data_IF_703431257479
#
_entry.id   IF_703431257479
#
_cell.length_a   1.000
_cell.length_b   1.000
_cell.length_c   1.000
_cell.angle_alpha   90.00
_cell.angle_beta   90.00
_cell.angle_gamma   90.00
#
_symmetry.space_group_name_H-M   'P 1'
#
loop_
_entity.id
_entity.type
_entity.pdbx_description
1 polymer ?
#
# COMPACT_ATOMS: atom_id res chain seq x y z
N UNK A 1 27.98 -18.63 -43.98
CA UNK A 1 28.15 -17.03 -43.81
C UNK A 1 28.52 -16.73 -42.30
N UNK A 2 30.03 -16.19 -42.14
CA UNK A 2 30.61 -16.16 -40.93
C UNK A 2 29.39 -14.61 -40.52
N UNK A 3 28.85 -14.78 -39.66
CA UNK A 3 28.00 -13.76 -38.54
C UNK A 3 29.32 -12.88 -37.73
N UNK A 4 29.59 -11.32 -38.44
CA UNK A 4 30.73 -10.99 -37.61
C UNK A 4 30.66 -10.95 -36.16
N UNK A 5 31.59 -10.93 -35.73
CA UNK A 5 31.61 -10.97 -34.56
C UNK A 5 31.05 -9.40 -33.37
N UNK A 6 30.67 -8.64 -34.39
CA UNK A 6 30.27 -7.54 -34.04
C UNK A 6 28.27 -7.53 -33.91
N UNK A 7 27.92 -8.75 -34.57
CA UNK A 7 26.56 -9.20 -34.79
C UNK A 7 26.30 -9.59 -33.99
N UNK A 8 26.55 -10.97 -33.07
CA UNK A 8 26.91 -11.90 -32.29
C UNK A 8 25.98 -10.83 -30.82
N UNK A 9 27.40 -9.85 -30.66
CA UNK A 9 26.99 -8.93 -29.38
C UNK A 9 25.90 -7.99 -29.12
N UNK A 10 24.99 -7.74 -30.88
CA UNK A 10 23.99 -7.11 -30.79
C UNK A 10 22.85 -7.47 -30.61
N UNK A 11 22.30 -9.03 -30.25
CA UNK A 11 21.38 -9.57 -30.10
C UNK A 11 21.87 -10.14 -28.33
N UNK A 12 22.82 -9.58 -27.60
CA UNK A 12 22.46 -9.95 -26.24
C UNK A 12 21.84 -8.72 -25.54
N UNK A 13 21.22 -9.39 -24.36
CA UNK A 13 20.12 -8.11 -23.57
C UNK A 13 21.52 -7.09 -22.81
N UNK A 14 20.59 -6.16 -22.67
CA UNK A 14 21.90 -4.53 -22.54
C UNK A 14 21.34 -5.08 -21.13
N UNK A 15 22.41 -4.24 -20.04
CA UNK A 15 22.54 -4.51 -18.91
C UNK A 15 22.30 -3.13 -18.36
N UNK A 16 20.86 -2.70 -17.84
CA UNK A 16 20.64 -1.14 -17.64
C UNK A 16 20.57 -1.18 -15.72
N UNK A 17 19.78 -2.03 -15.46
CA UNK A 17 19.65 -2.02 -14.03
C UNK A 17 19.56 -3.22 -13.14
N UNK A 18 19.56 -3.23 -12.00
CA UNK A 18 19.21 -4.51 -11.10
C UNK A 18 18.54 -5.80 -11.58
N UNK A 19 17.13 -5.26 -12.42
CA UNK A 19 16.29 -6.14 -12.92
C UNK A 19 16.24 -7.05 -14.42
N UNK A 20 17.74 -6.60 -14.78
CA UNK A 20 18.41 -6.70 -16.04
C UNK A 20 19.32 -7.52 -15.82
N UNK A 21 20.18 -7.60 -14.90
CA UNK A 21 21.60 -8.14 -14.34
C UNK A 21 21.42 -9.63 -14.40
N UNK A 22 19.99 -10.23 -13.98
CA UNK A 22 20.39 -11.91 -13.91
C UNK A 22 19.68 -12.57 -15.06
N UNK A 23 19.33 -12.07 -16.05
CA UNK A 23 19.28 -12.37 -17.39
C UNK A 23 20.80 -11.81 -18.33
N UNK A 24 20.78 -10.90 -18.08
CA UNK A 24 22.17 -10.61 -18.81
C UNK A 24 23.54 -11.12 -18.28
N UNK A 25 23.57 -11.32 -16.85
CA UNK A 25 24.59 -12.33 -16.54
C UNK A 25 24.55 -13.98 -16.69
N UNK A 26 23.56 -14.59 -17.29
CA UNK A 26 22.98 -15.79 -17.17
C UNK A 26 23.54 -15.58 -18.81
N UNK A 27 23.25 -14.79 -19.46
CA UNK A 27 23.85 -15.06 -20.92
C UNK A 27 25.31 -14.83 -21.78
N UNK A 28 25.72 -13.54 -20.75
CA UNK A 28 26.68 -13.33 -21.27
C UNK A 28 27.94 -14.24 -20.44
N UNK A 29 27.64 -14.95 -19.47
CA UNK A 29 28.28 -16.37 -19.17
C UNK A 29 28.30 -17.48 -20.04
N UNK A 30 26.77 -17.62 -21.01
CA UNK A 30 26.85 -18.73 -21.86
C UNK A 30 27.70 -18.27 -23.04
N UNK A 31 27.87 -16.90 -23.27
CA UNK A 31 28.41 -16.44 -24.90
C UNK A 31 30.34 -16.76 -24.57
N UNK A 32 30.51 -16.56 -22.52
CA UNK A 32 31.96 -16.81 -22.81
C UNK A 32 32.50 -17.90 -22.63
N UNK A 33 31.28 -18.88 -21.91
CA UNK A 33 31.35 -19.90 -22.42
C UNK A 33 31.67 -20.50 -24.09
N UNK A 34 30.69 -20.77 -24.62
CA UNK A 34 31.19 -20.66 -26.35
C UNK A 34 31.98 -20.63 -26.83
N UNK A 35 32.60 -19.35 -26.67
CA UNK A 35 33.90 -18.65 -26.95
C UNK A 35 34.84 -19.02 -26.30
N UNK A 36 35.06 -19.78 -24.88
CA UNK A 36 36.24 -20.67 -24.35
C UNK A 36 37.50 -19.51 -23.61
N UNK A 37 36.12 -18.48 -23.15
CA UNK A 37 36.79 -17.51 -22.95
C UNK A 37 36.36 -17.06 -20.92
N UNK A 38 35.72 -18.05 -20.83
CA UNK A 38 34.75 -18.34 -19.39
C UNK A 38 36.00 -18.22 -18.26
N UNK A 39 37.03 -18.97 -18.40
CA UNK A 39 38.38 -19.00 -17.54
C UNK A 39 38.79 -17.73 -17.09
N UNK A 40 38.63 -16.13 -18.24
CA UNK A 40 39.42 -15.33 -17.92
C UNK A 40 38.02 -14.33 -17.19
N UNK A 41 37.00 -14.60 -17.34
CA UNK A 41 36.31 -14.01 -16.32
C UNK A 41 35.84 -14.77 -15.08
N UNK A 42 36.02 -16.15 -14.43
CA UNK A 42 36.40 -16.70 -13.65
C UNK A 42 37.43 -16.43 -12.50
N UNK A 43 38.32 -15.98 -13.45
CA UNK A 43 40.04 -15.41 -12.93
C UNK A 43 40.89 -17.23 -13.03
N UNK A 44 40.45 -18.26 -13.11
CA UNK A 44 41.47 -19.16 -13.39
C UNK A 44 42.44 -19.36 -13.94
N UNK A 45 42.26 -18.72 -15.20
CA UNK A 45 43.49 -18.33 -16.17
C UNK A 45 44.25 -17.15 -15.77
N UNK A 46 45.06 -17.27 -14.60
CA UNK A 46 45.86 -16.26 -14.15
C UNK A 46 47.05 -16.30 -14.47
N UNK A 47 47.58 -15.32 -14.64
CA UNK A 47 48.97 -14.90 -15.44
C UNK A 47 50.39 -15.31 -15.02
N UNK A 48 49.81 -15.81 -13.64
CA UNK A 48 50.94 -16.43 -12.78
C UNK A 48 51.10 -17.66 -13.01
N UNK A 49 50.06 -18.63 -13.92
CA UNK A 49 50.28 -19.92 -13.47
C UNK A 49 50.98 -20.34 -15.52
N UNK A 50 50.96 -19.70 -16.50
CA UNK A 50 51.10 -19.88 -17.47
C UNK A 50 52.45 -19.31 -17.74
N UNK A 51 54.07 -19.68 -17.75
CA UNK A 51 55.05 -19.77 -17.37
C UNK A 51 55.62 -17.99 -18.40
N UNK A 52 56.67 -17.55 -18.08
CA UNK A 52 56.66 -16.29 -18.32
C UNK A 52 57.62 -16.13 -19.39
N UNK A 53 56.69 -16.58 -20.61
CA UNK A 53 56.81 -16.29 -22.20
C UNK A 53 56.19 -15.23 -22.43
N UNK A 54 56.87 -14.15 -23.26
CA UNK A 54 56.18 -12.99 -23.72
C UNK A 54 54.79 -13.18 -24.30
N UNK A 55 54.21 -14.51 -25.03
CA UNK A 55 53.83 -14.72 -25.90
C UNK A 55 52.60 -15.60 -25.01
N UNK A 56 52.52 -16.37 -23.96
CA UNK A 56 51.28 -16.82 -23.48
C UNK A 56 50.43 -15.26 -22.63
N UNK A 57 51.72 -14.32 -22.15
CA UNK A 57 51.65 -12.66 -22.29
C UNK A 57 50.07 -12.36 -23.07
N UNK A 58 50.62 -12.65 -23.94
CA UNK A 58 50.13 -11.74 -25.84
C UNK A 58 48.98 -12.41 -25.59
N UNK A 59 48.91 -13.92 -25.46
CA UNK A 59 47.41 -14.65 -25.78
C UNK A 59 46.48 -14.32 -24.43
N UNK A 60 47.19 -14.07 -23.48
CA UNK A 60 45.86 -13.92 -22.52
C UNK A 60 45.52 -12.20 -22.76
N UNK A 61 46.29 -11.45 -23.13
CA UNK A 61 45.82 -9.76 -22.65
C UNK A 61 45.33 -9.96 -24.25
N UNK A 62 45.03 -10.67 -25.41
CA UNK A 62 44.27 -10.97 -26.49
C UNK A 62 42.85 -11.03 -25.90
N UNK A 63 42.83 -11.89 -25.54
CA UNK A 63 41.77 -12.64 -24.48
C UNK A 63 41.04 -12.05 -23.62
N UNK A 64 41.57 -11.21 -22.76
CA UNK A 64 40.91 -10.60 -22.05
C UNK A 64 40.07 -9.37 -22.29
N UNK A 65 41.17 -8.43 -23.24
CA UNK A 65 40.25 -7.35 -24.23
C UNK A 65 39.55 -7.77 -25.01
N UNK A 66 39.00 -9.15 -25.60
CA UNK A 66 38.18 -9.79 -26.15
C UNK A 66 37.07 -9.87 -25.22
N UNK A 67 36.88 -10.35 -23.89
CA UNK A 67 36.04 -10.05 -22.65
C UNK A 67 35.47 -9.03 -22.93
N UNK A 68 36.36 -8.26 -22.33
CA UNK A 68 36.22 -6.61 -22.29
C UNK A 68 35.62 -5.71 -23.12
N UNK A 69 36.12 -6.26 -24.40
CA UNK A 69 34.98 -5.57 -25.51
C UNK A 69 33.34 -6.50 -25.63
N UNK A 70 33.29 -8.00 -24.65
CA UNK A 70 31.91 -7.91 -25.14
C UNK A 70 30.94 -7.40 -23.99
N UNK A 71 31.92 -7.22 -23.00
CA UNK A 71 30.83 -6.28 -21.58
C UNK A 71 30.33 -5.34 -21.86
N UNK A 72 31.63 -4.31 -22.69
CA UNK A 72 31.62 -3.10 -22.60
C UNK A 72 30.14 -2.83 -23.67
N UNK A 73 29.98 -3.41 -24.99
CA UNK A 73 28.95 -3.81 -25.96
C UNK A 73 28.11 -4.08 -25.63
N UNK A 74 27.58 -4.89 -24.29
CA UNK A 74 26.46 -5.48 -23.88
C UNK A 74 25.79 -4.66 -22.53
N UNK A 75 26.16 -3.49 -21.95
CA UNK A 75 26.57 -2.61 -21.02
C UNK A 75 25.83 -1.18 -21.76
N UNK A 76 24.81 -0.60 -20.87
CA UNK A 76 24.93 0.65 -21.05
C UNK A 76 25.27 2.08 -20.64
N UNK A 77 25.44 3.13 -20.84
CA UNK A 77 26.50 4.11 -20.34
C UNK A 77 26.76 4.53 -19.96
N UNK A 78 25.71 4.74 -18.41
CA UNK A 78 25.89 5.09 -17.38
C UNK A 78 25.99 3.46 -16.42
N UNK A 79 26.09 2.48 -17.15
CA UNK A 79 26.75 1.46 -16.31
C UNK A 79 28.23 1.18 -16.96
N UNK A 80 28.54 1.50 -17.89
CA UNK A 80 30.14 2.12 -17.93
C UNK A 80 31.02 2.81 -17.34
N UNK A 81 30.15 3.60 -16.51
CA UNK A 81 31.34 4.66 -15.73
C UNK A 81 31.61 3.94 -14.75
N UNK A 82 30.72 2.82 -14.05
CA UNK A 82 31.32 1.78 -13.42
C UNK A 82 32.91 0.83 -13.68
N UNK A 83 32.50 0.93 -14.74
CA UNK A 83 33.98 -0.18 -15.37
C UNK A 83 35.30 0.61 -15.92
N UNK A 84 35.18 1.75 -16.27
CA UNK A 84 35.82 2.60 -16.41
C UNK A 84 37.59 2.82 -16.05
N UNK A 85 37.42 2.44 -14.33
CA UNK A 85 38.64 2.45 -13.86
C UNK A 85 38.76 0.53 -13.69
N UNK A 86 38.60 0.03 -14.66
CA UNK A 86 38.83 -1.14 -14.66
C UNK A 86 40.07 -1.91 -15.52
N UNK A 87 41.09 -2.45 -15.22
CA UNK A 87 42.04 -2.72 -16.23
C UNK A 87 41.77 -4.04 -17.03
N UNK A 88 41.03 -4.83 -15.90
CA UNK A 88 41.01 -6.31 -16.41
C UNK A 88 39.70 -6.98 -16.58
N UNK A 89 39.54 -7.63 -17.57
CA UNK A 89 37.86 -8.53 -17.44
C UNK A 89 37.65 -8.61 -16.40
N UNK A 90 38.37 -9.58 -15.09
CA UNK A 90 38.00 -9.71 -14.08
C UNK A 90 37.50 -8.85 -13.14
N UNK A 91 38.32 -7.41 -13.24
CA UNK A 91 37.76 -6.50 -12.05
C UNK A 91 36.43 -5.94 -12.74
N UNK A 92 36.44 -5.42 -14.22
CA UNK A 92 35.25 -4.80 -14.56
C UNK A 92 33.67 -6.11 -13.94
N UNK A 93 33.94 -7.40 -14.51
CA UNK A 93 32.84 -8.05 -14.36
C UNK A 93 32.58 -8.81 -12.61
N UNK A 94 33.42 -8.28 -11.69
CA UNK A 94 33.26 -8.44 -10.42
C UNK A 94 32.81 -7.40 -9.91
N UNK A 95 32.88 -6.16 -10.50
CA UNK A 95 32.46 -4.92 -10.04
C UNK A 95 31.10 -4.60 -10.47
N UNK A 96 30.61 -5.01 -11.62
CA UNK A 96 29.22 -5.13 -11.77
C UNK A 96 28.54 -6.24 -11.15
N UNK A 97 29.04 -7.44 -11.14
CA UNK A 97 28.39 -8.49 -10.03
C UNK A 97 28.01 -7.82 -8.69
N UNK A 98 29.30 -6.83 -7.83
CA UNK A 98 29.20 -6.67 -6.51
C UNK A 98 28.25 -5.49 -6.63
N UNK A 99 28.01 -4.51 -7.82
CA UNK A 99 26.93 -3.67 -7.33
C UNK A 99 25.41 -4.12 -7.62
N UNK A 100 25.32 -5.01 -8.64
CA UNK A 100 24.16 -5.49 -8.92
C UNK A 100 23.70 -6.36 -8.05
N UNK A 101 24.82 -7.28 -7.70
CA UNK A 101 23.78 -8.35 -6.63
C UNK A 101 23.63 -8.06 -5.39
N UNK A 102 24.53 -6.39 -4.91
CA UNK A 102 24.27 -5.92 -3.76
C UNK A 102 23.11 -5.12 -3.71
N UNK A 103 22.74 -4.53 -4.70
CA UNK A 103 21.29 -4.22 -4.92
C UNK A 103 20.27 -4.96 -5.07
N UNK A 104 20.21 -6.42 -5.78
CA UNK A 104 19.56 -7.21 -5.57
C UNK A 104 19.12 -7.14 -4.17
N UNK A 105 20.22 -7.88 -3.39
CA UNK A 105 20.10 -8.77 -2.09
C UNK A 105 19.48 -7.88 -1.13
N UNK A 106 19.67 -6.42 -1.16
CA UNK A 106 18.77 -5.00 -0.56
C UNK A 106 17.63 -4.73 -0.90
N UNK A 107 17.29 -4.63 -2.22
CA UNK A 107 15.80 -4.59 -2.66
C UNK A 107 15.18 -5.35 -1.73
N UNK A 108 15.64 -7.10 -2.01
CA UNK A 108 14.76 -8.12 -1.26
C UNK A 108 14.80 -8.27 0.09
N UNK A 109 15.55 -7.96 0.60
CA UNK A 109 15.40 -7.30 2.27
C UNK A 109 14.73 -6.18 2.49
N UNK A 110 14.28 -5.23 2.11
CA UNK A 110 13.34 -3.80 1.82
C UNK A 110 11.83 -4.62 1.57
N UNK A 111 12.03 -5.51 0.44
CA UNK A 111 10.76 -5.86 -0.17
C UNK A 111 10.17 -6.86 0.86
N UNK A 112 10.98 -7.51 1.98
CA UNK A 112 11.06 -8.69 3.02
C UNK A 112 10.79 -7.83 4.11
N UNK A 113 11.30 -6.84 4.48
CA UNK A 113 10.48 -5.81 5.81
C UNK A 113 9.04 -5.52 5.25
N UNK A 114 9.15 -4.75 4.49
CA UNK A 114 7.81 -4.23 3.82
C UNK A 114 6.86 -5.55 3.78
N UNK A 115 6.63 -6.53 3.34
CA UNK A 115 6.03 -7.75 3.72
C UNK A 115 5.76 -7.96 5.03
N UNK A 116 6.59 -8.16 5.99
CA UNK A 116 6.36 -8.52 7.49
C UNK A 116 5.53 -7.43 8.55
N UNK A 117 6.18 -6.64 7.72
CA UNK A 117 5.70 -4.78 8.40
C UNK A 117 4.62 -4.34 8.09
N UNK A 118 4.14 -5.01 7.02
CA UNK A 118 2.68 -4.49 6.42
C UNK A 118 1.22 -4.34 7.55
N UNK A 119 0.93 -3.52 7.90
CA UNK A 119 -0.26 -3.33 8.39
C UNK A 119 -0.89 -2.76 7.67
N UNK A 120 -2.16 -3.14 8.16
CA UNK A 120 -3.90 -2.95 7.22
C UNK A 120 -4.24 -1.53 7.66
N UNK A 121 -4.31 -0.86 6.63
CA UNK A 121 -4.44 0.85 6.61
C UNK A 121 -6.04 0.97 6.21
N UNK A 122 -6.25 1.87 7.50
CA UNK A 122 -7.87 1.93 8.30
C UNK A 122 -8.60 3.02 6.82
N UNK A 123 -7.28 3.84 6.28
CA UNK A 123 -7.85 4.84 5.22
C UNK A 123 -8.30 4.73 3.66
N UNK A 124 -7.65 3.13 3.68
CA UNK A 124 -7.76 2.24 2.14
C UNK A 124 -8.97 1.41 2.77
N UNK A 125 -9.32 1.16 1.23
CA UNK A 125 -10.10 -0.12 0.85
C UNK A 125 -9.62 -1.49 1.34
N UNK A 126 -10.69 -2.73 1.55
CA UNK A 126 -10.26 -3.63 1.56
C UNK A 126 -9.17 -4.54 0.44
N UNK A 127 -9.93 -4.17 -1.03
CA UNK A 127 -8.59 -4.61 -2.19
C UNK A 127 -7.99 -3.78 -2.63
N UNK A 128 -7.41 -2.17 -1.77
CA UNK A 128 -6.44 -1.81 -1.92
C UNK A 128 -5.13 -2.43 -1.02
N UNK A 129 -5.66 -2.43 0.14
CA UNK A 129 -5.00 -3.51 1.31
C UNK A 129 -4.35 -4.89 0.64
N UNK A 130 -4.96 -5.52 0.28
CA UNK A 130 -4.74 -6.70 -0.17
C UNK A 130 -3.86 -6.47 -1.65
N UNK A 131 -4.55 -5.80 -2.47
CA UNK A 131 -3.30 -5.13 -3.76
C UNK A 131 -1.86 -4.83 -3.14
N UNK A 132 -1.85 -4.16 -2.21
CA UNK A 132 -0.42 -3.68 -1.36
C UNK A 132 0.43 -5.06 -1.25
N UNK A 133 -0.22 -5.93 -1.08
CA UNK A 133 0.45 -7.51 0.00
C UNK A 133 0.25 -7.76 -1.69
N UNK A 134 -0.05 -8.09 -2.07
CA UNK A 134 -0.01 -9.41 -3.76
C UNK A 134 1.03 -8.40 -4.11
N UNK A 135 0.84 -7.15 -4.43
CA UNK A 135 2.33 -6.32 -5.15
C UNK A 135 3.74 -6.72 -5.05
N UNK A 136 3.45 -6.63 -2.84
CA UNK A 136 5.03 -6.96 -2.69
C UNK A 136 5.38 -8.34 -2.75
N UNK A 137 4.21 -9.69 -2.63
CA UNK A 137 4.76 -10.40 -3.27
C UNK A 137 4.90 -11.01 -4.79
N UNK A 138 4.61 -10.36 -5.37
CA UNK A 138 5.46 -10.65 -6.91
C UNK A 138 6.22 -9.66 -7.32
N UNK A 139 6.59 -8.68 -6.61
CA UNK A 139 8.17 -8.15 -6.70
C UNK A 139 9.20 -9.25 -5.91
N UNK A 140 8.74 -9.81 -5.02
CA UNK A 140 9.80 -10.63 -4.17
C UNK A 140 9.79 -11.74 -5.19
N UNK A 141 8.74 -12.77 -5.83
CA UNK A 141 8.83 -13.55 -6.40
C UNK A 141 9.58 -13.16 -8.48
N UNK A 142 9.90 -11.66 -8.54
CA UNK A 142 10.92 -11.67 -9.26
C UNK A 142 12.50 -11.54 -8.91
N UNK A 143 11.86 -11.22 -7.46
CA UNK A 143 13.80 -11.93 -7.51
C UNK A 143 14.16 -12.92 -6.79
N UNK A 144 13.59 -13.94 -7.56
CA UNK A 144 13.38 -15.55 -6.99
C UNK A 144 13.25 -15.94 -5.87
N UNK A 145 12.71 -15.55 -5.15
CA UNK A 145 12.33 -15.57 -3.31
C UNK A 145 10.76 -16.72 -3.92
N UNK A 146 10.46 -18.02 -2.86
CA UNK A 146 9.48 -18.39 -2.80
C UNK A 146 8.65 -17.97 -2.08
N UNK A 147 7.50 -17.33 -2.68
CA UNK A 147 6.52 -16.85 -1.76
C UNK A 147 5.09 -17.21 -2.09
N UNK A 148 5.28 -18.26 -1.48
CA UNK A 148 3.63 -19.35 -2.26
C UNK A 148 2.11 -19.02 -1.52
N UNK A 149 1.17 -19.09 -2.58
CA UNK A 149 -0.13 -18.70 -2.01
C UNK A 149 -0.58 -18.76 -0.39
N UNK A 150 -0.33 -19.51 0.27
CA UNK A 150 -0.44 -19.62 1.50
C UNK A 150 0.31 -18.87 2.31
N UNK A 151 1.36 -18.07 1.90
CA UNK A 151 1.79 -17.18 2.69
C UNK A 151 1.60 -15.72 2.63
N UNK A 152 0.78 -15.11 1.23
CA UNK A 152 -0.02 -14.35 0.84
C UNK A 152 -1.18 -15.04 1.79
N UNK A 153 -1.91 -15.68 1.83
CA UNK A 153 -3.09 -15.67 2.46
C UNK A 153 -2.82 -15.46 4.18
N UNK A 154 -1.53 -16.46 4.51
CA UNK A 154 -1.82 -15.85 6.28
C UNK A 154 -1.02 -14.32 6.78
N UNK A 155 -0.99 -13.99 5.37
CA UNK A 155 -0.25 -12.53 5.62
C UNK A 155 -1.63 -11.72 5.63
N UNK A 156 -3.00 -12.18 4.79
CA UNK A 156 -4.03 -11.12 4.63
C UNK A 156 -4.34 -11.02 5.86
N UNK A 157 -5.06 -12.31 6.34
CA UNK A 157 -5.18 -13.00 7.38
C UNK A 157 -4.91 -12.23 9.06
N UNK A 158 -3.48 -12.18 8.84
CA UNK A 158 -3.12 -11.38 9.70
C UNK A 158 -2.98 -10.15 10.57
N UNK A 159 -3.42 -9.16 9.11
CA UNK A 159 -3.38 -8.06 8.87
C UNK A 159 -4.89 -7.50 9.19
N UNK A 160 -5.81 -8.16 9.55
CA UNK A 160 -6.64 -7.98 9.52
C UNK A 160 -7.03 -7.11 10.68
N UNK A 161 -7.91 -6.08 10.47
CA UNK A 161 -8.36 -5.23 12.19
C UNK A 161 -9.42 -5.96 12.81
N UNK A 162 -9.85 -5.55 13.99
CA UNK A 162 -10.88 -6.43 15.23
C UNK A 162 -12.02 -6.38 14.25
N UNK A 163 -12.90 -5.36 13.87
CA UNK A 163 -13.66 -5.40 12.90
C UNK A 163 -14.39 -6.60 11.68
N UNK A 164 -13.37 -7.48 11.80
CA UNK A 164 -12.64 -9.13 10.98
C UNK A 164 -12.71 -9.94 11.79
N UNK A 165 -13.07 -10.13 13.32
CA UNK A 165 -13.07 -10.94 14.35
C UNK A 165 -13.37 -12.06 13.79
N UNK A 166 -15.12 -12.09 13.36
CA UNK A 166 -16.19 -12.78 12.36
C UNK A 166 -15.82 -13.83 11.93
N UNK A 167 -15.57 -12.69 10.67
CA UNK A 167 -14.48 -13.37 9.36
C UNK A 167 -13.57 -14.36 9.24
N UNK A 168 -12.18 -13.81 10.80
CA UNK A 168 -11.13 -14.60 10.63
C UNK A 168 -11.76 -16.05 11.31
N UNK A 169 -12.53 -16.26 12.65
CA UNK A 169 -13.07 -17.24 13.31
C UNK A 169 -13.38 -18.52 11.61
N UNK A 170 -14.27 -17.06 11.21
CA UNK A 170 -15.15 -18.39 9.56
C UNK A 170 -14.47 -18.73 8.70
N UNK A 171 -12.90 -17.93 8.49
CA UNK A 171 -12.51 -18.47 7.76
C UNK A 171 -11.40 -19.95 8.51
N UNK A 172 -10.88 -19.40 9.33
CA UNK A 172 -10.04 -20.76 9.95
C UNK A 172 -11.04 -22.11 9.91
N UNK A 173 -12.18 -22.48 9.79
CA UNK A 173 -13.10 -23.14 10.05
C UNK A 173 -13.49 -23.73 8.54
N UNK A 174 -13.16 -23.02 7.70
CA UNK A 174 -12.91 -23.34 6.21
C UNK A 174 -12.04 -24.41 5.44
N UNK A 175 -13.10 -25.81 4.83
CA UNK A 175 -12.24 -27.16 4.36
C UNK A 175 -11.27 -26.74 3.72
N UNK A 176 -10.00 -27.49 3.74
CA UNK A 176 -8.89 -27.18 2.90
C UNK A 176 -8.74 -26.86 1.43
N UNK A 177 -9.56 -27.30 0.86
CA UNK A 177 -9.98 -27.22 -0.53
C UNK A 177 -10.24 -26.17 -1.36
N UNK A 178 -10.86 -25.51 -0.42
CA UNK A 178 -11.70 -24.17 -0.29
C UNK A 178 -10.82 -22.96 0.32
N UNK A 179 -9.88 -23.02 0.76
CA UNK A 179 -8.77 -22.23 0.97
C UNK A 179 -7.86 -21.65 0.08
N UNK A 180 -8.08 -21.46 -0.30
CA UNK A 180 -7.29 -20.86 -1.95
C UNK A 180 -7.66 -18.86 -2.04
N UNK A 181 -6.85 -18.25 -2.42
CA UNK A 181 -6.28 -17.13 -2.76
C UNK A 181 -7.48 -16.20 -3.16
N UNK A 182 -8.40 -16.44 -4.35
CA UNK A 182 -9.38 -16.20 -4.73
C UNK A 182 -10.48 -16.47 -3.65
N UNK A 183 -10.99 -17.29 -3.06
CA UNK A 183 -11.60 -17.46 -2.23
C UNK A 183 -11.70 -16.65 -0.79
N UNK A 184 -10.93 -16.44 -0.70
CA UNK A 184 -9.98 -15.55 0.75
C UNK A 184 -10.57 -13.70 0.29
N UNK A 185 -9.67 -13.82 -0.47
CA UNK A 185 -10.46 -12.20 -1.13
C UNK A 185 -11.93 -11.93 -2.10
N UNK A 186 -13.03 -12.98 -2.45
CA UNK A 186 -13.65 -12.88 -2.38
C UNK A 186 -15.13 -12.67 -0.98
N UNK A 187 -14.47 -13.47 -0.55
CA UNK A 187 -15.45 -13.20 1.01
C UNK A 187 -14.89 -12.23 1.88
N UNK A 188 -13.70 -11.57 1.88
CA UNK A 188 -13.44 -10.18 2.27
C UNK A 188 -14.12 -9.55 1.59
N UNK A 189 -14.23 -9.26 0.66
CA UNK A 189 -15.00 -7.80 0.17
C UNK A 189 -16.12 -7.95 0.05
N UNK A 190 -17.02 -9.02 0.26
CA UNK A 190 -18.23 -9.53 1.15
C UNK A 190 -18.24 -8.58 2.29
N UNK A 191 -17.65 -9.06 3.59
CA UNK A 191 -17.56 -8.48 4.74
C UNK A 191 -17.52 -7.36 4.77
N UNK A 192 -16.77 -6.58 3.83
CA UNK A 192 -16.40 -5.38 3.92
C UNK A 192 -17.69 -4.33 3.96
N UNK A 193 -18.76 -4.92 2.37
CA UNK A 193 -20.22 -4.76 2.80
C UNK A 193 -20.74 -4.51 3.62
N UNK A 194 -20.54 -5.44 4.10
CA UNK A 194 -21.52 -5.69 5.57
C UNK A 194 -21.45 -5.29 6.22
N UNK A 195 -20.07 -4.76 7.02
CA UNK A 195 -19.34 -4.02 8.25
C UNK A 195 -19.67 -2.36 7.72
N UNK A 196 -20.05 -2.38 6.39
CA UNK A 196 -20.07 -0.44 5.92
C UNK A 196 -21.57 -0.33 6.19
N UNK A 197 -22.46 -1.53 6.09
CA UNK A 197 -23.72 -1.02 6.85
C UNK A 197 -24.14 -1.27 8.24
N UNK A 198 -23.28 -2.32 8.58
CA UNK A 198 -23.93 -2.25 10.36
C UNK A 198 -23.56 -1.20 11.05
N UNK A 199 -21.88 -0.45 10.31
CA UNK A 199 -21.37 0.90 10.95
C UNK A 199 -22.93 1.74 10.59
N UNK A 200 -23.25 1.75 9.44
CA UNK A 200 -24.21 2.93 9.61
C UNK A 200 -25.43 2.79 10.41
N UNK A 201 -25.60 1.45 10.61
CA UNK A 201 -27.16 1.28 11.07
C UNK A 201 -26.70 1.48 13.09
N UNK A 202 -25.35 1.36 13.37
CA UNK A 202 -24.98 1.58 14.72
C UNK A 202 -24.82 3.38 14.73
N UNK A 203 -24.47 4.32 13.91
CA UNK A 203 -24.31 5.28 13.86
C UNK A 203 -25.81 6.23 13.77
N UNK A 204 -26.74 5.44 12.90
CA UNK A 204 -27.82 5.93 12.79
C UNK A 204 -28.86 5.46 14.54
N UNK A 205 -28.52 4.22 14.89
CA UNK A 205 -28.79 3.92 16.63
C UNK A 205 -28.05 5.09 17.69
N UNK A 206 -26.95 5.44 17.31
CA UNK A 206 -26.11 6.35 18.25
C UNK A 206 -26.80 7.82 18.36
N UNK A 207 -27.21 8.08 17.11
CA UNK A 207 -27.25 9.64 16.92
C UNK A 207 -28.77 9.67 17.49
N UNK A 208 -29.44 8.06 17.73
CA UNK A 208 -31.06 8.48 18.24
C UNK A 208 -31.25 8.36 19.42
N UNK A 209 -29.66 7.93 20.31
CA UNK A 209 -29.87 8.03 21.33
C UNK A 209 -28.88 8.95 22.09
N UNK A 210 -28.16 9.89 21.70
CA UNK A 210 -27.57 10.95 21.70
C UNK A 210 -28.91 11.91 22.04
N UNK A 211 -29.58 12.48 20.56
CA UNK A 211 -30.63 12.83 20.68
C UNK A 211 -32.09 12.90 21.84
N UNK A 212 -32.19 11.77 22.52
CA UNK A 212 -32.61 11.39 23.49
C UNK A 212 -32.74 11.73 25.26
N UNK A 213 -31.00 11.97 24.68
CA UNK A 213 -30.27 12.61 26.23
C UNK A 213 -30.42 13.65 26.44
N UNK A 214 -30.46 14.73 25.59
CA UNK A 214 -30.46 16.39 25.42
C UNK A 214 -31.75 16.12 26.36
N UNK A 215 -31.49 16.52 27.72
CA UNK A 215 -32.70 16.83 28.78
C UNK A 215 -33.99 17.41 27.96
N UNK A 216 -35.10 16.73 28.52
CA UNK A 216 -36.22 17.17 28.42
C UNK A 216 -36.44 18.56 29.35
N UNK A 217 -35.58 19.96 29.29
CA UNK A 217 -36.52 21.10 29.39
C UNK A 217 -37.49 21.39 28.94
N UNK A 218 -39.00 21.31 30.13
CA UNK A 218 -40.55 21.50 29.59
C UNK A 218 -40.37 22.77 28.43
N UNK A 219 -40.50 22.53 27.37
CA UNK A 219 -40.50 23.61 26.38
C UNK A 219 -41.94 24.43 26.49
N UNK A 220 -41.71 25.78 26.95
CA UNK A 220 -42.71 26.35 26.91
C UNK A 220 -43.59 27.08 25.50
N UNK A 221 -44.64 27.02 25.66
CA UNK A 221 -45.78 27.46 24.37
C UNK A 221 -45.50 29.05 24.01
N UNK A 222 -45.01 29.44 23.04
CA UNK A 222 -44.67 30.83 22.97
C UNK A 222 -45.60 31.92 23.17
N UNK A 223 -46.77 31.52 22.67
CA UNK A 223 -48.10 31.85 22.74
C UNK A 223 -48.99 31.50 24.15
N UNK A 224 -48.57 30.37 24.95
CA UNK A 224 -49.61 30.89 26.11
C UNK A 224 -48.87 30.70 27.32
N UNK A 225 -46.96 30.37 27.30
CA UNK A 225 -46.26 30.00 28.15
C UNK A 225 -46.50 28.78 29.08
N UNK A 226 -47.71 28.16 28.73
CA UNK A 226 -47.87 26.64 29.33
C UNK A 226 -46.55 25.74 28.73
N UNK A 227 -46.40 24.97 29.35
CA UNK A 227 -45.69 23.94 29.02
C UNK A 227 -46.86 22.15 28.32
N UNK A 228 -45.85 21.60 27.48
CA UNK A 228 -46.75 20.81 27.27
C UNK A 228 -47.40 20.56 26.05
N UNK A 229 -46.77 21.60 25.18
CA UNK A 229 -47.59 21.62 24.01
C UNK A 229 -46.31 22.86 22.61
N UNK A 230 -46.51 22.51 21.80
CA UNK A 230 -45.61 23.75 20.66
C UNK A 230 -46.82 24.89 20.33
N UNK A 231 -46.32 26.18 19.90
CA UNK A 231 -47.45 27.18 19.53
C UNK A 231 -48.23 26.74 18.26
N UNK A 232 -47.88 25.82 17.43
CA UNK A 232 -48.92 25.55 16.29
C UNK A 232 -49.69 24.83 16.56
N UNK A 233 -49.83 23.90 17.91
CA UNK A 233 -50.95 23.04 18.32
C UNK A 233 -51.43 24.07 19.56
N UNK A 234 -51.38 25.03 19.96
CA UNK A 234 -51.85 26.27 21.05
C UNK A 234 -53.63 26.18 21.42
N UNK A 235 -53.99 25.26 22.73
CA UNK A 235 -55.59 25.15 22.54
C UNK A 235 -55.74 26.56 22.87
N UNK A 236 -55.48 28.02 23.05
CA UNK A 236 -55.72 29.48 22.97
C UNK A 236 -55.31 30.12 21.94
N UNK A 237 -55.03 29.33 20.54
CA UNK A 237 -54.64 30.20 19.80
C UNK A 237 -55.98 30.77 19.37
N UNK A 238 -55.39 32.73 19.08
CA UNK A 238 -56.71 33.48 19.10
C UNK A 238 -57.23 34.23 19.57
N UNK A 239 -56.53 33.86 21.16
CA UNK A 239 -57.20 34.70 22.17
C UNK A 239 -56.26 35.95 22.10
N UNK A 240 -56.66 37.57 22.32
CA UNK A 240 -55.70 38.58 22.47
C UNK A 240 -55.15 38.72 24.08
N UNK A 241 -54.32 38.63 24.32
CA UNK A 241 -53.70 39.01 25.53
C UNK A 241 -54.27 40.52 25.58
N UNK A 242 -54.80 40.35 27.27
CA UNK A 242 -54.81 41.33 27.92
C UNK A 242 -54.44 42.64 27.47
N UNK A 243 -54.59 43.45 27.37
CA UNK A 243 -53.35 44.50 26.97
C UNK A 243 -52.59 45.29 28.17
N UNK A 244 -53.10 44.99 29.51
CA UNK A 244 -52.84 45.82 30.69
C UNK A 244 -51.46 45.14 31.32
N UNK A 245 -51.92 43.66 31.53
CA UNK A 245 -50.92 43.19 32.26
C UNK A 245 -50.11 42.09 31.08
N UNK A 246 -51.06 42.09 29.63
CA UNK A 246 -50.21 40.98 28.57
C UNK A 246 -50.30 39.30 29.10
N UNK A 247 -50.75 39.19 29.79
CA UNK A 247 -51.58 38.01 30.34
C UNK A 247 -52.74 37.97 29.14
N UNK A 248 -52.88 35.93 29.16
CA UNK A 248 -53.86 35.48 28.55
C UNK A 248 -54.93 34.40 29.04
N UNK A 249 -54.92 34.55 30.36
CA UNK A 249 -55.69 33.88 31.07
C UNK A 249 -56.83 34.65 31.59
N UNK A 250 -57.34 35.89 31.49
CA UNK A 250 -58.66 36.29 31.78
C UNK A 250 -58.84 37.73 30.74
N UNK A 251 -60.18 37.91 30.62
CA UNK A 251 -60.19 39.15 29.51
C UNK A 251 -59.77 40.22 30.25
N UNK A 252 -59.86 41.45 29.26
CA UNK A 252 -59.45 43.08 30.01
C UNK A 252 -60.21 43.47 31.45
N UNK A 253 -61.39 43.36 31.30
CA UNK A 253 -62.47 43.33 32.20
C UNK A 253 -62.04 42.86 33.77
N UNK A 254 -61.66 41.63 33.39
CA UNK A 254 -61.18 41.04 34.75
C UNK A 254 -59.52 40.69 35.15
N UNK A 255 -59.17 41.85 34.53
CA UNK A 255 -58.06 41.99 34.85
C UNK A 255 -57.44 42.83 36.17
N UNK A 256 -56.50 42.02 37.30
CA UNK A 256 -56.21 42.45 38.65
C UNK A 256 -55.76 43.55 38.43
N UNK A 257 -55.40 44.08 37.45
CA UNK A 257 -54.24 45.66 37.38
C UNK A 257 -55.21 46.54 36.92
N UNK A 258 -56.39 46.16 36.81
CA UNK A 258 -57.08 47.64 35.56
C UNK A 258 -57.61 48.98 36.44
N UNK A 259 -57.63 48.57 37.77
CA UNK A 259 -57.69 49.87 38.55
C UNK A 259 -56.60 50.66 39.97
N UNK A 260 -55.62 49.93 39.49
CA UNK A 260 -54.57 50.33 40.09
C UNK A 260 -53.98 51.97 40.05
N UNK A 261 -54.34 52.75 38.62
CA UNK A 261 -53.08 53.61 38.33
C UNK A 261 -54.13 54.83 38.97
N UNK A 262 -55.51 54.66 39.82
CA UNK A 262 -56.47 55.85 39.86
C UNK A 262 -56.03 56.28 41.16
N UNK A 263 -54.38 55.69 42.32
CA UNK A 263 -54.69 56.28 43.59
C UNK A 263 -52.84 56.39 43.80
N UNK A 264 -52.72 57.13 42.94
CA UNK A 264 -50.95 58.08 43.50
C UNK A 264 -50.98 59.28 42.76
N UNK A 265 -51.47 59.75 42.47
CA UNK A 265 -51.29 61.55 42.06
C UNK A 265 -51.61 62.45 43.41
N UNK A 266 -50.79 62.75 44.25
CA UNK A 266 -50.82 64.03 44.71
C UNK A 266 -50.13 64.92 44.09
#
# INVERSE_FOLDING_TARGET
MATTETEEVTHLPKLKDADSFPLWDFEIKILMCAKELINIVDGSDLLSDQGRDEENIRKWKTRDAKCQYYIVRTIEKHVKTHTVTCTTMKEMYNTLKQIYQRDTSQQKCLLLQDFYNFKYDKTKDMMTNISYVQNIAFKLRQLNQNVDENRIMTKITTILPEDYKHFSTAWDSTVTVDRTLDNLVARLMLEEVKCKMTTKEEESIAFKIVTKTKSKTPFKCFTCNQIGHAQINCPNKGKRNCSICKGNNHSEKDCYFRNKDNDTRK
#
